data_IF_455746120896
#
_entry.id   IF_455746120896
#
_cell.length_a   1.000
_cell.length_b   1.000
_cell.length_c   1.000
_cell.angle_alpha   90.00
_cell.angle_beta   90.00
_cell.angle_gamma   90.00
#
_symmetry.space_group_name_H-M   'P 1'
#
loop_
_entity.id
_entity.type
_entity.pdbx_description
1 polymer ?
#
# COMPACT_ATOMS: atom_id res chain seq x y z
N UNK A 1 -21.63 -50.16 47.45
CA UNK A 1 -22.36 -50.80 45.63
C UNK A 1 -21.43 -49.55 44.83
N UNK A 2 -20.95 -49.58 44.10
CA UNK A 2 -19.99 -49.09 42.99
C UNK A 2 -20.63 -48.83 42.00
N UNK A 3 -21.71 -47.68 42.01
CA UNK A 3 -21.80 -47.39 40.59
C UNK A 3 -20.80 -47.31 39.39
N UNK A 4 -21.33 -48.42 38.74
CA UNK A 4 -20.47 -48.50 37.30
C UNK A 4 -20.73 -47.39 36.68
N UNK A 5 -19.65 -46.52 36.94
CA UNK A 5 -20.07 -44.90 36.07
C UNK A 5 -19.61 -45.33 34.76
N UNK A 6 -20.69 -45.38 34.21
CA UNK A 6 -20.50 -45.43 32.42
C UNK A 6 -19.66 -44.63 32.08
N UNK A 7 -18.54 -44.35 31.74
CA UNK A 7 -17.70 -43.49 30.77
C UNK A 7 -18.34 -42.12 29.67
N UNK A 8 -18.54 -41.21 30.05
CA UNK A 8 -19.19 -40.29 29.09
C UNK A 8 -18.22 -39.77 27.92
N UNK A 9 -18.54 -40.16 27.01
CA UNK A 9 -17.87 -39.80 25.33
C UNK A 9 -17.97 -38.10 25.54
N UNK A 10 -16.90 -37.40 25.49
CA UNK A 10 -16.57 -36.05 24.82
C UNK A 10 -16.98 -35.64 23.68
N UNK A 11 -18.08 -35.79 22.74
CA UNK A 11 -18.18 -35.03 22.06
C UNK A 11 -17.52 -33.28 21.54
N UNK A 12 -16.10 -33.35 20.43
CA UNK A 12 -16.30 -31.80 20.06
C UNK A 12 -16.92 -31.19 19.10
N UNK A 13 -17.96 -30.22 20.18
CA UNK A 13 -18.81 -29.04 19.37
C UNK A 13 -18.50 -28.44 18.08
N UNK A 14 -17.36 -28.00 17.89
CA UNK A 14 -16.19 -27.58 17.09
C UNK A 14 -15.56 -29.16 16.25
N UNK A 15 -15.47 -29.32 15.35
CA UNK A 15 -14.84 -30.38 14.59
C UNK A 15 -14.04 -30.12 14.34
N UNK A 16 -12.87 -29.02 14.64
CA UNK A 16 -11.63 -28.50 14.67
C UNK A 16 -10.87 -28.19 16.37
N UNK A 17 -12.04 -28.81 17.12
CA UNK A 17 -11.35 -29.03 18.54
C UNK A 17 -9.90 -30.25 18.40
N UNK A 18 -9.12 -29.69 18.31
CA UNK A 18 -7.97 -30.68 18.89
C UNK A 18 -6.70 -30.19 18.61
N UNK A 19 -5.61 -30.56 20.05
CA UNK A 19 -4.19 -29.64 20.19
C UNK A 19 -3.02 -30.40 19.45
N UNK A 20 -2.59 -29.72 18.44
CA UNK A 20 -1.58 -29.47 18.01
C UNK A 20 -0.07 -29.13 18.81
N UNK A 21 -0.02 -28.81 19.92
CA UNK A 21 1.22 -28.35 20.73
C UNK A 21 1.46 -26.99 20.78
N UNK A 22 0.59 -26.07 20.16
CA UNK A 22 -0.16 -24.85 20.41
C UNK A 22 -1.10 -24.24 20.68
N UNK A 23 -1.20 -22.90 21.56
CA UNK A 23 -2.32 -22.55 22.21
C UNK A 23 -3.11 -23.56 23.64
N UNK A 24 -2.22 -23.97 24.48
CA UNK A 24 -2.73 -25.25 25.17
C UNK A 24 -3.45 -24.56 26.39
N UNK A 25 -3.52 -23.40 26.78
CA UNK A 25 -4.09 -22.44 27.76
C UNK A 25 -5.94 -22.57 27.22
N UNK A 26 -5.97 -22.29 25.66
CA UNK A 26 -7.52 -22.28 24.78
C UNK A 26 -7.74 -23.48 24.21
N UNK A 27 -6.85 -24.72 24.11
CA UNK A 27 -7.45 -26.15 23.74
C UNK A 27 -8.16 -26.79 25.19
N UNK A 28 -7.23 -26.26 27.11
CA UNK A 28 -7.44 -26.78 27.58
C UNK A 28 -9.01 -25.95 28.13
N UNK A 29 -9.17 -25.08 28.03
CA UNK A 29 -10.43 -24.03 28.00
C UNK A 29 -11.64 -24.60 27.38
N UNK A 30 -11.55 -24.89 26.11
CA UNK A 30 -12.50 -25.49 24.96
C UNK A 30 -12.97 -27.02 25.26
N UNK A 31 -11.97 -27.73 25.59
CA UNK A 31 -11.76 -29.59 25.90
C UNK A 31 -12.88 -29.22 27.22
N UNK A 32 -12.54 -28.26 28.61
CA UNK A 32 -13.62 -28.67 29.56
C UNK A 32 -14.80 -28.02 29.47
N UNK A 33 -15.05 -26.86 28.53
CA UNK A 33 -16.18 -26.65 27.99
C UNK A 33 -16.95 -27.65 27.63
N UNK A 34 -16.78 -28.14 26.50
CA UNK A 34 -17.04 -29.71 25.87
C UNK A 34 -17.13 -30.62 26.74
N UNK A 35 -16.38 -30.87 27.71
CA UNK A 35 -16.93 -32.35 28.62
C UNK A 35 -18.01 -31.90 29.28
N UNK A 36 -18.19 -30.42 29.92
CA UNK A 36 -19.03 -30.02 30.80
C UNK A 36 -20.44 -30.00 30.05
N UNK A 37 -20.41 -29.51 28.69
CA UNK A 37 -21.68 -29.70 28.02
C UNK A 37 -22.29 -31.35 28.18
N UNK A 38 -20.76 -31.84 27.87
CA UNK A 38 -21.85 -33.63 27.92
C UNK A 38 -21.44 -33.75 29.19
N UNK A 39 -21.64 -33.59 30.20
CA UNK A 39 -21.56 -34.02 31.55
C UNK A 39 -20.72 -35.28 31.80
N UNK A 40 -19.32 -34.73 31.58
CA UNK A 40 -18.27 -35.82 31.53
C UNK A 40 -17.62 -35.01 32.87
N UNK A 41 -16.89 -36.22 33.54
CA UNK A 41 -15.91 -36.45 34.56
C UNK A 41 -14.79 -35.58 34.57
N UNK A 42 -13.70 -35.23 35.32
CA UNK A 42 -12.58 -35.39 35.50
C UNK A 42 -11.90 -36.63 35.10
N UNK A 43 -12.22 -37.65 35.43
CA UNK A 43 -12.00 -38.81 35.05
C UNK A 43 -11.56 -39.22 33.37
N UNK A 44 -13.22 -39.19 32.75
CA UNK A 44 -13.29 -39.45 31.67
C UNK A 44 -12.38 -38.46 31.08
N UNK A 45 -12.28 -37.05 30.98
CA UNK A 45 -11.03 -36.25 30.20
C UNK A 45 -9.91 -36.77 30.28
N UNK A 46 -9.21 -36.92 31.75
CA UNK A 46 -8.35 -37.40 31.58
C UNK A 46 -7.42 -38.85 30.60
N UNK A 47 -8.83 -39.60 30.52
CA UNK A 47 -8.77 -40.75 30.13
C UNK A 47 -8.76 -40.34 28.69
N UNK A 48 -10.13 -39.56 27.96
CA UNK A 48 -10.32 -39.31 26.54
C UNK A 48 -9.33 -38.17 25.87
N UNK A 49 -8.25 -37.12 26.36
CA UNK A 49 -7.61 -36.44 26.10
C UNK A 49 -6.81 -36.58 24.77
N UNK A 50 -6.39 -38.27 25.17
CA UNK A 50 -5.71 -38.29 23.53
C UNK A 50 -5.85 -38.45 22.23
N UNK A 51 -7.20 -38.71 22.57
CA UNK A 51 -8.26 -38.50 20.91
C UNK A 51 -8.32 -37.16 20.39
N UNK A 52 -7.75 -35.90 21.36
CA UNK A 52 -8.00 -34.59 21.04
C UNK A 52 -7.03 -33.84 20.82
N UNK A 53 -5.84 -35.07 20.71
CA UNK A 53 -4.59 -34.57 20.45
C UNK A 53 -4.02 -34.66 18.52
N UNK A 54 -3.24 -33.80 18.02
CA UNK A 54 -3.13 -33.89 16.40
C UNK A 54 -1.42 -34.32 16.28
N UNK A 55 -1.31 -34.96 15.86
CA UNK A 55 0.31 -35.50 15.49
C UNK A 55 0.96 -36.40 16.74
N UNK A 56 1.40 -37.37 16.28
CA UNK A 56 2.35 -38.36 16.85
C UNK A 56 3.05 -37.83 17.38
N UNK A 57 4.02 -36.85 17.58
CA UNK A 57 4.98 -36.23 18.62
C UNK A 57 4.24 -35.56 19.69
N UNK A 58 3.34 -34.70 19.44
CA UNK A 58 2.53 -34.08 20.69
C UNK A 58 2.03 -35.02 21.60
N UNK A 59 1.69 -36.01 20.60
CA UNK A 59 0.64 -37.29 21.36
C UNK A 59 1.75 -37.83 22.32
N UNK A 60 2.72 -38.37 21.85
CA UNK A 60 3.95 -39.11 22.51
C UNK A 60 4.15 -38.31 23.81
N UNK A 61 4.54 -37.00 23.70
CA UNK A 61 5.07 -36.13 25.13
C UNK A 61 3.79 -36.26 25.44
N UNK A 62 2.15 -35.91 24.96
CA UNK A 62 1.06 -36.17 26.39
C UNK A 62 1.08 -37.73 27.33
N UNK A 63 1.89 -38.34 26.78
CA UNK A 63 1.48 -39.73 27.16
C UNK A 63 2.60 -40.03 28.53
N UNK A 64 4.10 -39.00 28.10
CA UNK A 64 5.12 -39.25 29.23
C UNK A 64 4.61 -37.89 30.49
N UNK A 65 3.61 -37.18 30.49
CA UNK A 65 3.34 -36.03 31.18
C UNK A 65 2.73 -36.92 32.95
N UNK A 66 2.85 -36.11 33.71
CA UNK A 66 2.37 -36.71 34.90
C UNK A 66 0.81 -36.73 34.90
N UNK A 67 0.38 -37.79 35.16
CA UNK A 67 -1.41 -37.37 35.11
C UNK A 67 -1.61 -38.22 34.32
N UNK A 68 -1.02 -38.39 32.91
CA UNK A 68 -1.70 -39.31 32.08
C UNK A 68 -1.64 -40.81 32.44
N UNK A 69 -0.96 -41.46 33.41
CA UNK A 69 -1.23 -42.55 33.49
C UNK A 69 -0.32 -42.87 34.94
N UNK A 70 -1.01 -42.84 36.23
CA UNK A 70 -2.67 -43.33 36.10
C UNK A 70 -3.31 -41.70 35.71
N UNK A 71 -4.40 -42.15 35.07
CA UNK A 71 -5.53 -40.74 34.80
C UNK A 71 -6.13 -39.89 35.92
N UNK A 72 -5.17 -38.91 35.83
CA UNK A 72 -5.62 -37.82 36.34
C UNK A 72 -5.30 -36.12 36.05
N UNK A 73 -6.75 -35.72 35.47
CA UNK A 73 -6.69 -34.54 35.42
C UNK A 73 -5.93 -33.39 35.63
N UNK A 74 -6.09 -32.81 36.82
CA UNK A 74 -5.67 -32.03 37.88
C UNK A 74 -4.26 -31.84 37.53
N UNK A 75 -3.26 -33.19 37.52
CA UNK A 75 -2.01 -33.46 37.29
C UNK A 75 -1.32 -33.02 35.58
N UNK A 76 -2.07 -33.94 34.79
CA UNK A 76 -2.02 -33.60 33.82
C UNK A 76 -2.15 -32.42 33.01
N UNK A 77 -3.66 -31.63 33.18
CA UNK A 77 -3.85 -30.29 33.14
C UNK A 77 -2.74 -29.22 33.93
N UNK A 78 -2.35 -29.26 34.55
CA UNK A 78 -0.97 -28.67 35.56
C UNK A 78 0.04 -28.74 34.87
N UNK A 79 0.84 -30.20 34.23
CA UNK A 79 1.64 -30.81 33.48
C UNK A 79 1.86 -29.86 31.97
N UNK A 80 0.97 -30.11 31.36
CA UNK A 80 0.37 -29.78 30.05
C UNK A 80 0.87 -28.38 29.50
N UNK A 81 0.03 -27.50 31.08
CA UNK A 81 0.40 -26.21 31.26
C UNK A 81 1.70 -25.92 31.50
N UNK A 82 2.43 -26.70 31.91
CA UNK A 82 3.68 -26.68 32.58
C UNK A 82 4.95 -26.69 30.99
N UNK A 83 4.42 -27.90 30.82
CA UNK A 83 5.27 -27.83 28.97
C UNK A 83 4.85 -27.09 28.12
N UNK A 84 4.03 -26.86 27.48
CA UNK A 84 3.46 -26.15 26.69
C UNK A 84 2.95 -24.55 27.00
N UNK A 85 2.78 -23.86 28.15
CA UNK A 85 2.21 -22.71 28.73
C UNK A 85 3.83 -22.19 28.78
N UNK A 86 4.93 -22.31 28.85
CA UNK A 86 6.09 -21.81 28.14
C UNK A 86 6.13 -21.17 26.57
N UNK A 87 6.17 -22.07 26.04
CA UNK A 87 5.56 -21.79 24.44
C UNK A 87 4.24 -21.15 24.26
N UNK A 88 3.37 -21.01 24.73
CA UNK A 88 1.83 -20.52 24.31
C UNK A 88 1.43 -19.43 25.05
N UNK A 89 2.53 -18.67 25.99
CA UNK A 89 2.47 -17.04 26.36
C UNK A 89 2.38 -16.13 25.17
N UNK A 90 2.90 -16.41 23.95
CA UNK A 90 2.92 -15.71 22.67
C UNK A 90 2.03 -15.46 21.61
N UNK A 91 1.11 -14.65 22.05
CA UNK A 91 -0.09 -14.46 21.53
C UNK A 91 0.28 -13.68 19.76
N UNK A 92 1.39 -13.61 20.26
CA UNK A 92 2.43 -12.81 18.38
C UNK A 92 3.51 -13.76 18.94
N UNK A 93 4.22 -14.48 17.26
CA UNK A 93 5.63 -14.76 17.55
C UNK A 93 6.12 -13.72 16.88
N UNK A 94 7.85 -14.03 16.60
CA UNK A 94 8.16 -13.38 15.51
C UNK A 94 8.01 -13.99 14.22
N UNK A 95 7.74 -15.20 14.13
CA UNK A 95 6.83 -16.20 12.87
C UNK A 95 6.28 -15.56 12.13
N UNK A 96 5.16 -14.55 13.42
CA UNK A 96 3.81 -13.90 12.74
C UNK A 96 3.90 -12.69 11.63
N UNK A 97 4.92 -12.11 11.95
CA UNK A 97 5.92 -11.06 11.23
C UNK A 97 6.52 -11.32 10.47
N UNK A 98 6.98 -12.11 10.29
CA UNK A 98 7.59 -13.07 9.21
C UNK A 98 6.51 -13.57 7.98
N UNK A 99 5.58 -14.29 8.07
CA UNK A 99 4.28 -14.47 7.04
C UNK A 99 3.21 -13.18 7.07
N UNK A 100 3.63 -12.31 7.34
CA UNK A 100 2.82 -11.14 7.33
C UNK A 100 3.66 -10.20 6.36
N UNK A 101 4.77 -10.16 6.31
CA UNK A 101 5.74 -9.85 5.28
C UNK A 101 5.92 -10.48 4.51
N UNK A 102 5.93 -12.06 4.33
CA UNK A 102 5.61 -12.67 2.79
C UNK A 102 4.48 -12.24 2.22
N UNK A 103 3.29 -12.46 2.97
CA UNK A 103 1.84 -12.52 2.77
C UNK A 103 1.72 -10.78 1.75
N UNK A 104 2.75 -9.72 2.51
CA UNK A 104 2.49 -8.42 1.90
C UNK A 104 2.86 -8.60 0.26
N UNK A 105 4.74 -9.24 0.64
CA UNK A 105 5.32 -9.53 -0.39
C UNK A 105 4.84 -10.18 -2.00
N UNK A 106 4.01 -11.55 -1.35
CA UNK A 106 3.28 -12.32 -2.59
C UNK A 106 2.40 -11.18 -3.49
N UNK A 107 1.42 -10.48 -2.61
CA UNK A 107 0.71 -9.32 -3.03
C UNK A 107 1.86 -7.79 -3.90
N UNK A 108 3.00 -7.89 -4.13
CA UNK A 108 3.61 -6.66 -4.41
C UNK A 108 4.32 -5.95 -4.11
N UNK A 109 3.74 -6.44 -2.47
CA UNK A 109 4.86 -5.33 -1.17
C UNK A 109 3.23 -4.46 -1.14
N UNK A 110 3.93 -3.42 0.03
CA UNK A 110 2.97 -2.44 0.26
C UNK A 110 3.83 -1.03 -0.82
N UNK A 111 2.53 -0.65 -1.61
CA UNK A 111 2.83 0.38 -2.60
C UNK A 111 2.10 1.25 -2.71
N UNK A 112 0.80 1.66 -2.10
CA UNK A 112 0.16 2.54 -1.78
C UNK A 112 -0.25 3.18 -0.11
N UNK A 113 -0.65 4.13 -0.38
CA UNK A 113 -1.17 5.01 1.04
C UNK A 113 -1.99 3.79 1.75
N UNK A 114 -3.29 3.01 1.23
CA UNK A 114 -4.20 2.59 1.21
C UNK A 114 -3.88 1.16 1.86
N UNK A 115 -2.80 0.68 1.15
CA UNK A 115 -1.79 -0.52 1.59
C UNK A 115 -1.26 -0.94 2.84
N UNK A 116 0.03 1.08 3.14
CA UNK A 116 0.63 1.14 4.02
C UNK A 116 -0.40 1.53 5.51
N UNK A 117 -1.63 2.20 5.61
CA UNK A 117 -2.82 1.77 6.30
C UNK A 117 -3.18 0.52 6.53
N UNK A 118 -3.59 -0.31 5.75
CA UNK A 118 -3.63 -1.23 6.17
C UNK A 118 -2.40 -2.39 6.67
N UNK A 119 -1.22 -2.22 6.37
CA UNK A 119 0.04 -3.14 6.95
C UNK A 119 0.03 -2.44 8.34
N UNK A 120 -0.01 -1.11 8.45
CA UNK A 120 -0.08 -0.56 9.52
C UNK A 120 -0.87 -1.10 10.81
N UNK A 121 -1.87 -1.38 11.07
CA UNK A 121 -3.59 -2.05 11.13
C UNK A 121 -2.94 -3.21 12.09
N UNK A 122 -1.98 -4.22 11.05
CA UNK A 122 -1.44 -5.45 11.63
C UNK A 122 -0.16 -5.25 11.99
N UNK A 123 0.38 -4.99 11.67
CA UNK A 123 1.69 -4.94 11.76
C UNK A 123 1.99 -4.08 13.77
N UNK A 124 1.44 -3.12 13.85
CA UNK A 124 1.40 -2.18 14.71
C UNK A 124 0.72 -2.91 16.06
N UNK A 125 0.40 -3.48 16.30
CA UNK A 125 -0.54 -4.85 17.71
C UNK A 125 0.82 -5.75 17.37
N UNK A 126 1.19 -6.62 16.37
CA UNK A 126 2.42 -7.71 16.87
C UNK A 126 2.94 -6.79 17.00
N UNK A 127 3.89 -6.23 16.70
CA UNK A 127 5.31 -5.34 16.87
C UNK A 127 4.94 -4.56 18.56
N UNK A 128 3.90 -4.04 18.66
CA UNK A 128 3.76 -3.89 20.18
C UNK A 128 3.49 -4.98 21.47
N UNK A 129 3.02 -5.95 20.84
CA UNK A 129 2.77 -7.04 21.65
C UNK A 129 4.41 -7.95 22.35
N UNK A 130 5.36 -8.09 21.40
CA UNK A 130 6.50 -8.50 20.93
C UNK A 130 7.26 -7.76 22.04
N UNK A 131 7.38 -6.12 21.76
CA UNK A 131 8.51 -5.46 22.34
C UNK A 131 7.85 -5.63 24.12
N UNK A 132 6.38 -5.90 24.49
CA UNK A 132 5.78 -5.65 25.77
C UNK A 132 6.04 -6.75 26.42
N UNK A 133 5.98 -8.22 25.99
CA UNK A 133 6.65 -9.67 26.50
C UNK A 133 7.86 -9.75 26.49
N UNK A 134 8.91 -9.33 26.09
CA UNK A 134 10.24 -9.31 25.34
C UNK A 134 10.42 -10.45 24.80
N UNK A 135 9.75 -10.55 23.38
CA UNK A 135 10.23 -11.70 22.62
C UNK A 135 11.07 -11.50 21.54
N UNK A 136 11.34 -9.74 22.02
CA UNK A 136 12.36 -8.95 21.08
C UNK A 136 13.03 -8.04 22.14
N UNK A 137 14.24 -8.31 21.88
CA UNK A 137 14.90 -7.00 22.89
C UNK A 137 14.87 -5.96 22.55
N UNK A 138 15.45 -5.44 21.06
CA UNK A 138 15.14 -4.22 20.19
C UNK A 138 14.79 -4.39 19.14
N UNK A 139 13.78 -2.99 18.69
CA UNK A 139 13.28 -2.76 17.33
C UNK A 139 14.15 -2.85 16.31
N UNK A 140 15.16 -2.85 16.32
CA UNK A 140 16.24 -3.13 15.44
C UNK A 140 16.19 -4.41 14.85
N UNK A 141 15.85 -5.59 15.37
CA UNK A 141 15.65 -6.99 15.03
C UNK A 141 14.29 -7.00 13.81
N UNK A 142 13.58 -6.39 14.14
CA UNK A 142 12.46 -6.19 13.41
C UNK A 142 12.32 -4.91 11.84
N UNK A 143 13.52 -3.98 12.06
CA UNK A 143 13.87 -3.13 11.06
C UNK A 143 13.90 -3.39 9.22
N UNK A 144 14.25 -4.93 9.21
CA UNK A 144 14.26 -5.74 7.99
C UNK A 144 13.78 -6.15 7.71
N UNK A 145 12.67 -6.86 8.26
CA UNK A 145 11.90 -7.26 8.13
C UNK A 145 10.51 -5.91 7.79
N UNK A 146 10.18 -4.85 8.52
CA UNK A 146 9.39 -3.75 8.27
C UNK A 146 9.83 -3.29 6.64
N UNK A 147 11.25 -3.43 6.33
CA UNK A 147 11.72 -2.23 5.48
C UNK A 147 11.05 -3.82 4.05
N UNK A 148 11.33 -4.65 4.47
CA UNK A 148 11.20 -5.75 2.89
C UNK A 148 9.56 -5.56 2.88
N UNK A 149 8.72 -5.46 3.87
CA UNK A 149 7.23 -5.59 3.37
C UNK A 149 7.14 -4.51 2.32
N UNK A 150 7.60 -3.33 2.43
CA UNK A 150 7.57 -2.59 0.81
C UNK A 150 7.67 -3.17 -0.48
N UNK A 151 7.30 -2.64 -1.24
CA UNK A 151 6.97 -2.79 -3.01
C UNK A 151 8.38 -2.38 -3.37
N UNK A 152 9.43 -2.42 -3.97
CA UNK A 152 10.58 -2.52 -4.80
C UNK A 152 10.96 -0.90 -4.74
N UNK A 153 9.65 -0.24 -5.09
CA UNK A 153 9.54 0.88 -6.17
C UNK A 153 8.74 2.53 -4.74
N UNK A 154 8.34 1.35 -3.74
CA UNK A 154 8.81 2.19 -2.54
C UNK A 154 10.10 2.08 -1.59
N UNK A 155 10.52 0.77 -1.34
CA UNK A 155 11.58 0.72 -1.41
C UNK A 155 12.76 2.20 -1.77
N UNK A 156 12.91 2.53 -3.42
CA UNK A 156 13.98 3.04 -3.73
C UNK A 156 13.42 4.97 -3.21
N UNK A 157 11.94 5.03 -3.11
CA UNK A 157 11.61 6.25 -2.50
C UNK A 157 11.89 6.45 -0.95
N UNK A 158 11.91 5.48 -0.53
CA UNK A 158 12.73 5.42 0.72
C UNK A 158 13.59 6.05 0.67
N UNK A 159 14.66 5.39 -0.06
CA UNK A 159 16.12 5.29 -0.10
C UNK A 159 16.81 6.74 -0.61
N UNK A 160 15.82 7.61 -2.15
CA UNK A 160 15.93 8.48 -1.93
C UNK A 160 15.68 9.35 -1.03
N UNK A 161 14.67 9.46 -0.54
CA UNK A 161 14.57 10.21 1.16
C UNK A 161 15.41 10.45 2.17
N UNK A 162 16.11 9.06 2.36
CA UNK A 162 17.16 9.14 3.74
C UNK A 162 18.32 9.77 3.20
N UNK A 163 18.99 9.37 1.79
CA UNK A 163 19.92 10.11 0.84
C UNK A 163 19.42 11.98 1.61
N UNK A 164 18.29 11.90 0.68
CA UNK A 164 18.09 13.81 1.04
C UNK A 164 18.21 14.46 2.26
N UNK A 165 17.52 13.31 3.41
CA UNK A 165 18.21 13.76 4.65
C UNK A 165 19.47 13.73 5.53
N UNK A 166 20.23 12.81 4.94
CA UNK A 166 21.23 12.73 4.76
C UNK A 166 21.28 11.82 6.19
N UNK A 167 20.55 10.82 5.92
CA UNK A 167 20.65 9.89 7.26
C UNK A 167 20.86 8.38 6.67
N UNK A 168 21.16 8.41 5.52
CA UNK A 168 21.68 6.78 5.09
C UNK A 168 22.93 7.15 5.26
N UNK A 169 22.79 5.63 5.73
CA UNK A 169 24.58 4.64 6.80
C UNK A 169 25.16 3.94 5.39
N UNK A 170 26.45 4.52 5.16
CA UNK A 170 27.15 3.63 3.95
C UNK A 170 28.03 2.31 4.63
N UNK A 171 28.41 1.73 4.83
CA UNK A 171 29.15 0.55 5.72
C UNK A 171 30.52 1.32 4.84
N UNK A 172 31.80 0.69 5.41
CA UNK A 172 33.05 0.96 4.53
C UNK A 172 33.61 0.24 3.04
N UNK A 173 32.22 -0.56 2.99
CA UNK A 173 32.53 -1.42 1.94
C UNK A 173 31.59 -0.40 0.93
N UNK A 174 31.48 0.90 1.35
CA UNK A 174 29.86 1.53 0.01
C UNK A 174 28.81 1.01 0.22
N UNK A 175 28.45 -0.16 0.87
CA UNK A 175 27.02 -1.06 0.83
C UNK A 175 26.17 -0.34 1.68
N UNK A 176 24.88 0.08 1.25
CA UNK A 176 23.77 0.25 1.85
C UNK A 176 23.50 -0.44 3.46
N UNK A 177 23.58 0.55 4.79
CA UNK A 177 23.38 -0.10 5.92
C UNK A 177 21.87 0.55 6.55
N UNK A 178 20.62 -0.25 6.76
CA UNK A 178 19.90 0.59 7.55
C UNK A 178 19.85 1.24 8.57
N UNK A 179 19.34 2.44 8.46
CA UNK A 179 19.16 3.59 9.50
C UNK A 179 18.58 2.97 10.99
N UNK A 180 18.42 3.20 12.20
CA UNK A 180 18.04 3.04 12.87
C UNK A 180 15.90 3.35 12.84
N UNK A 181 15.26 2.70 13.20
CA UNK A 181 14.12 2.01 12.87
C UNK A 181 13.18 3.63 12.97
N UNK A 182 13.69 4.34 14.10
CA UNK A 182 12.84 5.36 14.03
C UNK A 182 13.34 6.58 12.96
N UNK A 183 14.33 6.17 12.23
CA UNK A 183 15.02 7.09 11.20
C UNK A 183 13.98 6.75 10.05
N UNK A 184 14.30 5.05 10.07
CA UNK A 184 13.64 4.46 9.12
C UNK A 184 11.71 4.61 8.79
N UNK A 185 11.66 4.65 9.85
CA UNK A 185 9.72 4.81 9.99
C UNK A 185 9.80 6.22 9.86
N UNK A 186 10.19 7.65 9.72
CA UNK A 186 10.59 9.36 9.52
C UNK A 186 10.48 8.69 8.07
N UNK A 187 11.44 8.18 7.48
CA UNK A 187 11.54 8.67 6.02
C UNK A 187 10.38 7.98 5.61
N UNK A 188 9.77 6.62 5.77
CA UNK A 188 7.90 5.79 5.46
C UNK A 188 7.11 7.28 5.64
N UNK A 189 7.52 7.55 6.35
CA UNK A 189 6.03 8.37 6.64
C UNK A 189 6.10 10.00 5.55
N UNK A 190 6.95 9.90 5.62
CA UNK A 190 7.27 11.30 4.60
C UNK A 190 7.21 10.58 3.24
N UNK A 191 7.95 10.00 2.66
CA UNK A 191 7.17 8.98 1.30
C UNK A 191 6.04 8.94 1.31
N UNK A 192 5.17 7.99 2.21
CA UNK A 192 3.41 8.22 2.70
C UNK A 192 3.00 9.54 2.29
N UNK A 193 3.20 10.41 3.22
CA UNK A 193 2.70 11.98 3.06
C UNK A 193 2.59 12.44 1.63
N UNK A 194 3.99 12.25 0.88
CA UNK A 194 4.62 12.74 -0.46
C UNK A 194 3.69 12.42 -1.65
N UNK A 195 3.61 11.02 -1.63
CA UNK A 195 2.59 9.99 -2.23
C UNK A 195 0.71 10.27 -2.25
N UNK A 196 0.56 10.86 -0.85
CA UNK A 196 -0.57 11.70 -0.63
C UNK A 196 -0.58 13.08 -1.47
N UNK A 197 0.24 13.67 -0.94
CA UNK A 197 0.50 15.45 -1.65
C UNK A 197 0.42 15.19 -3.00
N UNK A 198 1.02 14.22 -3.60
CA UNK A 198 0.96 14.13 -5.58
C UNK A 198 -0.14 13.63 -5.98
N UNK A 199 -0.93 12.92 -5.08
CA UNK A 199 -2.77 12.59 -5.43
C UNK A 199 -3.71 13.63 -5.66
N UNK A 200 -2.83 14.85 -6.27
CA UNK A 200 -4.27 15.71 -6.94
C UNK A 200 -5.35 15.41 -7.39
N UNK A 201 -6.62 15.94 -7.59
CA UNK A 201 -7.43 15.23 -8.19
C UNK A 201 -7.60 15.47 -9.66
N UNK A 202 -7.05 14.37 -10.70
CA UNK A 202 -7.09 14.78 -12.02
C UNK A 202 -6.25 13.56 -12.61
N UNK A 203 -5.97 12.16 -12.06
CA UNK A 203 -5.48 10.94 -12.65
C UNK A 203 -6.38 10.24 -12.58
N UNK A 204 -7.50 9.65 -13.28
CA UNK A 204 -7.92 9.09 -13.87
C UNK A 204 -7.11 7.08 -13.57
N UNK A 205 -7.39 6.68 -12.28
CA UNK A 205 -6.58 5.17 -13.46
C UNK A 205 -5.63 4.84 -14.37
N UNK A 206 -4.69 4.27 -13.71
CA UNK A 206 -3.58 3.70 -14.48
C UNK A 206 -3.90 2.38 -14.75
N UNK A 207 -4.89 2.67 -16.00
CA UNK A 207 -5.37 1.03 -16.46
C UNK A 207 -4.04 1.04 -17.88
N UNK A 208 -3.07 0.05 -17.81
CA UNK A 208 -2.42 0.22 -18.96
C UNK A 208 -2.72 0.25 -20.25
N UNK A 209 -2.41 1.67 -20.83
CA UNK A 209 -3.12 1.76 -22.15
C UNK A 209 -2.94 0.49 -23.16
N UNK A 210 -3.48 -0.88 -23.37
CA UNK A 210 -3.13 -1.55 -24.58
C UNK A 210 -2.29 -0.88 -25.38
N UNK A 211 -1.59 -1.50 -26.30
CA UNK A 211 -0.67 -0.76 -27.28
C UNK A 211 -1.92 -0.76 -28.43
N UNK A 212 -2.95 -1.26 -28.96
CA UNK A 212 -3.77 -1.43 -29.59
C UNK A 212 -4.90 0.05 -29.52
N UNK A 213 -4.69 0.51 -28.51
CA UNK A 213 -5.70 1.89 -28.32
C UNK A 213 -5.11 2.99 -28.47
N UNK A 214 -3.52 3.51 -29.00
CA UNK A 214 -2.73 4.00 -29.48
C UNK A 214 -2.76 4.15 -30.90
N UNK A 215 -2.89 2.95 -31.47
CA UNK A 215 -3.13 2.91 -33.00
C UNK A 215 -4.44 3.31 -33.58
N UNK A 216 -5.57 2.61 -33.00
CA UNK A 216 -7.13 2.93 -32.64
C UNK A 216 -6.79 4.62 -32.97
N UNK A 217 -6.39 5.22 -31.96
CA UNK A 217 -6.61 6.59 -31.87
C UNK A 217 -5.73 7.02 -33.37
N UNK A 218 -4.60 6.82 -33.51
CA UNK A 218 -4.17 7.03 -35.05
C UNK A 218 -5.05 6.96 -35.73
N UNK A 219 -5.33 5.96 -36.01
CA UNK A 219 -6.17 5.49 -36.94
C UNK A 219 -7.36 6.32 -37.71
N UNK A 220 -8.51 6.92 -36.29
CA UNK A 220 -9.49 7.65 -36.08
C UNK A 220 -8.95 9.19 -36.44
N UNK A 221 -7.15 9.17 -36.21
CA UNK A 221 -7.20 10.61 -36.71
C UNK A 221 -6.88 10.71 -38.32
N UNK A 222 -6.04 10.06 -38.84
CA UNK A 222 -6.07 9.85 -40.05
C UNK A 222 -7.40 9.61 -40.77
N UNK A 223 -8.47 8.77 -40.40
CA UNK A 223 -9.38 8.82 -40.73
C UNK A 223 -10.44 10.35 -41.43
N UNK A 224 -10.67 10.88 -39.98
CA UNK A 224 -10.79 12.52 -39.78
C UNK A 224 -9.97 13.37 -40.90
N UNK A 225 -8.82 13.03 -41.24
CA UNK A 225 -7.98 13.82 -42.08
C UNK A 225 -8.68 13.63 -42.82
N UNK A 226 -9.38 12.44 -43.66
CA UNK A 226 -9.43 11.84 -45.05
C UNK A 226 -11.04 12.37 -45.29
N UNK A 227 -11.63 12.10 -44.02
CA UNK A 227 -13.09 13.05 -44.28
C UNK A 227 -13.27 14.14 -44.26
N UNK A 228 -12.67 14.47 -43.49
CA UNK A 228 -12.23 16.69 -43.87
C UNK A 228 -11.88 17.14 -44.81
N UNK A 229 -11.24 16.47 -45.94
CA UNK A 229 -10.19 16.66 -47.56
C UNK A 229 -11.64 17.00 -48.13
N UNK A 230 -12.00 18.18 -48.36
CA UNK A 230 -12.85 18.54 -49.31
C UNK A 230 -12.61 17.81 -50.74
N UNK A 231 -13.29 16.83 -51.50
CA UNK A 231 -13.18 16.28 -52.87
C UNK A 231 -13.22 17.68 -53.45
N UNK A 232 -11.53 16.90 -54.33
CA UNK A 232 -10.77 17.98 -55.23
C UNK A 232 -11.48 17.69 -56.28
N UNK A 233 -12.34 19.04 -56.80
CA UNK A 233 -13.00 19.10 -57.79
C UNK A 233 -11.49 18.98 -59.62
N UNK A 234 -12.42 18.83 -60.73
CA UNK A 234 -11.77 18.22 -61.20
C UNK A 234 -10.24 19.27 -61.78
N UNK A 235 -8.82 19.07 -61.78
CA UNK A 235 -7.97 19.74 -62.26
C UNK A 235 -7.96 20.23 -63.58
N UNK A 236 -8.21 21.69 -63.44
CA UNK A 236 -7.54 22.38 -64.68
C UNK A 236 -5.81 22.42 -64.71
N UNK A 237 -5.10 21.62 -65.29
CA UNK A 237 -3.82 22.35 -65.35
C UNK A 237 -3.65 23.85 -65.62
N UNK A 238 -3.23 24.24 -64.06
CA UNK A 238 -2.41 25.59 -65.08
C UNK A 238 -0.94 25.22 -63.90
N UNK A 239 -0.05 25.51 -65.28
CA UNK A 239 1.29 25.39 -64.63
C UNK A 239 1.88 26.29 -63.42
N UNK A 240 2.80 25.81 -62.60
CA UNK A 240 3.20 26.82 -61.11
C UNK A 240 3.66 27.70 -61.31
N UNK A 241 3.32 28.95 -60.99
CA UNK A 241 3.48 30.30 -60.96
C UNK A 241 4.73 30.54 -60.92
N UNK A 242 5.29 31.41 -61.70
CA UNK A 242 6.83 31.56 -61.66
C UNK A 242 7.16 32.82 -60.97
N UNK A 243 8.15 32.73 -60.51
CA UNK A 243 8.60 33.36 -59.43
C UNK A 243 8.57 35.25 -59.64
N UNK A 244 8.56 35.42 -61.13
CA UNK A 244 7.70 37.11 -60.84
C UNK A 244 6.22 37.31 -60.77
N UNK A 245 5.36 36.33 -60.69
CA UNK A 245 3.78 36.05 -60.71
C UNK A 245 3.79 36.83 -58.73
N UNK A 246 4.91 35.79 -57.84
CA UNK A 246 4.95 35.60 -56.99
C UNK A 246 5.73 37.13 -56.52
N UNK A 247 6.37 37.62 -56.85
CA UNK A 247 6.79 39.18 -56.85
C UNK A 247 5.91 40.04 -56.58
N UNK A 248 5.15 39.92 -57.80
CA UNK A 248 4.45 40.83 -58.59
C UNK A 248 2.39 40.95 -57.24
N UNK A 249 2.46 39.48 -56.40
CA UNK A 249 1.30 39.76 -55.41
C UNK A 249 1.85 40.19 -54.28
N UNK A 250 3.63 39.85 -54.00
CA UNK A 250 4.10 40.53 -53.01
C UNK A 250 4.15 41.70 -52.45
N UNK A 251 4.76 42.66 -53.74
CA UNK A 251 4.64 43.99 -54.09
C UNK A 251 3.54 44.85 -53.98
N UNK A 252 2.08 43.91 -54.40
CA UNK A 252 0.88 44.38 -54.28
C UNK A 252 0.50 44.50 -52.75
N UNK A 253 0.91 43.48 -52.13
CA UNK A 253 0.48 43.58 -50.23
C UNK A 253 1.49 44.04 -49.93
N UNK A 254 2.81 44.94 -50.36
CA UNK A 254 3.12 46.15 -49.64
C UNK A 254 2.31 47.72 -49.90
N UNK A 255 2.37 47.45 -51.09
CA UNK A 255 1.32 48.73 -51.36
C UNK A 255 0.13 48.76 -50.11
N UNK A 256 -0.26 48.27 -50.21
CA UNK A 256 -1.94 47.87 -49.67
C UNK A 256 -1.43 48.09 -48.31
N UNK A 257 -0.13 47.48 -47.02
CA UNK A 257 0.24 47.80 -46.16
C UNK A 257 0.20 49.25 -46.00
N UNK A 258 0.92 49.54 -46.86
CA UNK A 258 1.73 50.83 -46.96
C UNK A 258 0.13 52.75 -46.68
N UNK A 259 -0.51 52.03 -47.51
CA UNK A 259 -2.20 52.56 -48.01
C UNK A 259 -2.61 52.30 -46.34
N UNK A 260 -2.89 51.29 -45.82
CA UNK A 260 -3.16 50.92 -44.10
C UNK A 260 -2.39 51.70 -43.31
N UNK A 261 -1.45 51.90 -43.61
CA UNK A 261 -0.53 52.85 -42.52
C UNK A 261 -0.23 54.27 -42.35
N UNK A 262 -0.64 55.02 -43.99
CA UNK A 262 -1.08 56.09 -43.75
C UNK A 262 -2.27 56.63 -43.97
N UNK A 263 -3.57 55.77 -43.89
CA UNK A 263 -4.66 56.05 -43.42
C UNK A 263 -4.93 55.79 -41.92
N UNK A 264 -4.09 55.60 -41.15
CA UNK A 264 -3.96 55.27 -39.81
C UNK A 264 -3.14 56.49 -39.04
N UNK A 265 -2.86 57.47 -39.71
CA UNK A 265 -1.84 58.77 -39.42
C UNK A 265 -2.39 60.09 -39.58
N UNK A 266 -4.20 59.82 -39.61
CA UNK A 266 -5.00 61.38 -39.03
C UNK A 266 -4.64 61.86 -37.56
N UNK A 267 -4.37 63.08 -37.68
CA UNK A 267 -4.74 63.17 -35.93
C UNK A 267 -6.13 62.90 -35.23
N UNK A 268 -5.98 62.36 -34.36
CA UNK A 268 -6.93 62.08 -33.58
C UNK A 268 -7.60 63.39 -32.73
N UNK A 269 -8.43 63.48 -32.55
CA UNK A 269 -9.09 64.75 -31.96
C UNK A 269 -9.23 64.47 -30.46
N UNK A 270 -8.87 65.71 -29.54
CA UNK A 270 -8.22 65.61 -28.24
C UNK A 270 -9.61 65.33 -27.15
N UNK A 271 -9.39 63.91 -26.79
CA UNK A 271 -10.19 63.35 -25.60
C UNK A 271 -9.92 64.59 -24.41
N UNK A 272 -11.52 64.74 -23.91
CA UNK A 272 -11.08 65.67 -23.06
C UNK A 272 -10.53 65.59 -21.52
N UNK A 273 -10.68 66.02 -20.40
CA UNK A 273 -9.59 66.26 -19.46
C UNK A 273 -9.99 65.36 -18.65
N UNK A 274 -9.23 64.24 -17.95
CA UNK A 274 -9.67 63.09 -17.05
C UNK A 274 -9.28 64.20 -15.93
N UNK A 275 -10.53 64.01 -14.68
CA UNK A 275 -10.68 64.16 -13.89
C UNK A 275 -10.25 63.28 -11.94
N UNK A 276 -9.62 63.70 -11.86
CA UNK A 276 -9.10 62.72 -10.60
C UNK A 276 -10.22 62.65 -9.17
N UNK A 277 -10.65 61.16 -8.93
CA UNK A 277 -11.50 60.99 -8.02
C UNK A 277 -11.34 61.54 -6.98
N UNK A 278 -10.36 61.68 -6.55
CA UNK A 278 -9.81 61.90 -5.10
C UNK A 278 -9.80 63.47 -4.38
N UNK A 279 -8.78 63.87 -5.71
CA UNK A 279 -8.47 65.10 -5.71
C UNK A 279 -9.17 66.56 -6.43
N UNK A 280 -9.90 66.29 -7.06
CA UNK A 280 -10.44 67.03 -8.26
C UNK A 280 -9.88 68.22 -8.76
N UNK A 281 -9.27 67.46 -9.56
CA UNK A 281 -8.52 68.58 -10.09
C UNK A 281 -7.96 67.51 -11.83
N UNK A 282 -7.81 68.59 -13.37
CA UNK A 282 -7.86 68.23 -13.89
C UNK A 282 -6.72 68.01 -14.61
N UNK A 283 -6.20 67.05 -15.02
CA UNK A 283 -4.83 66.90 -15.59
C UNK A 283 -4.76 67.02 -17.08
N UNK A 284 -4.46 67.77 -17.84
CA UNK A 284 -4.08 67.74 -19.38
C UNK A 284 -2.86 67.35 -19.37
N UNK A 285 -2.82 66.11 -19.76
CA UNK A 285 -1.16 65.55 -20.33
C UNK A 285 -1.46 65.62 -21.27
N UNK A 286 0.12 66.90 -21.83
CA UNK A 286 0.53 66.99 -23.13
C UNK A 286 1.58 65.72 -23.28
N UNK A 287 1.43 64.48 -24.70
CA UNK A 287 1.94 63.56 -24.94
C UNK A 287 3.68 64.42 -25.51
N UNK A 288 4.91 64.55 -25.37
CA UNK A 288 6.08 64.82 -26.31
C UNK A 288 6.37 63.77 -26.44
#
# INVERSE_FOLDING_TARGET
MAEDSRMIKIKPQDKTLGFDGTNVERFLADYQLAARLDGASELDMAQQVRFFIRGAEVKDIVETLDGFEPPNWALLKAAMKSHWGRIDTARFTTQDLEELVQGWKAKGGVASVVDFQGFRKTWQPIQSYLLRKDHIDLVEEIKRLYYQSFSAGVQERIRDQLIKDKTMITTQDNRFKLPTFEILKKAVKEVMKTQTALTFKGSRAKVPVLVGSFKQANDVMQKMESDRRPKEAPSQVRAPATVDEIKRMLQSFEQRLEQKFAAQARPSTPRGPIVCYYCHREATVYAT
#
